data_IF_432624909539
#
_entry.id   IF_432624909539
#
_cell.length_a   1.000
_cell.length_b   1.000
_cell.length_c   1.000
_cell.angle_alpha   90.00
_cell.angle_beta   90.00
_cell.angle_gamma   90.00
#
_symmetry.space_group_name_H-M   'P 1'
#
loop_
_entity.id
_entity.type
_entity.pdbx_description
1 polymer ?
#
# COMPACT_ATOMS: atom_id res chain seq x y z
N UNK A 1 14.18 -27.23 -41.09
CA UNK A 1 13.22 -25.96 -41.16
C UNK A 1 14.18 -24.83 -41.22
N UNK A 2 13.90 -23.52 -41.64
CA UNK A 2 14.08 -22.28 -42.00
C UNK A 2 14.73 -21.82 -40.45
N UNK A 3 15.87 -21.46 -40.07
CA UNK A 3 16.25 -20.63 -38.84
C UNK A 3 15.45 -19.47 -38.23
N UNK A 4 15.48 -18.73 -39.66
CA UNK A 4 14.74 -17.43 -39.00
C UNK A 4 13.01 -17.76 -38.67
N UNK A 5 12.71 -19.08 -38.76
CA UNK A 5 11.07 -19.29 -38.75
C UNK A 5 11.43 -19.83 -36.79
N UNK A 6 12.25 -20.43 -36.46
CA UNK A 6 12.64 -20.70 -35.09
C UNK A 6 12.71 -19.42 -33.81
N UNK A 7 13.43 -18.43 -34.65
CA UNK A 7 13.75 -16.88 -34.00
C UNK A 7 12.60 -16.47 -33.95
N UNK A 8 11.01 -16.44 -34.95
CA UNK A 8 10.11 -15.73 -34.89
C UNK A 8 8.89 -16.39 -33.74
N UNK A 9 9.55 -17.46 -33.82
CA UNK A 9 8.43 -18.54 -32.58
C UNK A 9 9.21 -18.32 -31.46
N UNK A 10 10.19 -18.16 -30.66
CA UNK A 10 11.06 -17.70 -29.97
C UNK A 10 10.84 -16.56 -29.32
N UNK A 11 10.80 -15.30 -30.61
CA UNK A 11 9.99 -13.64 -30.09
C UNK A 11 8.57 -13.97 -29.48
N UNK A 12 7.83 -14.58 -30.41
CA UNK A 12 6.44 -14.39 -29.95
C UNK A 12 5.62 -14.87 -28.54
N UNK A 13 6.59 -16.16 -28.47
CA UNK A 13 6.40 -16.55 -27.63
C UNK A 13 6.87 -16.00 -25.73
N UNK A 14 8.48 -15.24 -26.32
CA UNK A 14 8.91 -14.84 -25.14
C UNK A 14 8.20 -13.01 -24.83
N UNK A 15 7.51 -12.69 -25.75
CA UNK A 15 6.18 -11.48 -25.80
C UNK A 15 5.17 -11.59 -24.84
N UNK A 16 5.04 -13.23 -25.32
CA UNK A 16 3.78 -13.77 -24.60
C UNK A 16 3.58 -13.62 -22.79
N UNK A 17 4.82 -14.79 -22.48
CA UNK A 17 5.27 -14.84 -21.01
C UNK A 17 5.63 -13.31 -20.82
N UNK A 18 6.15 -12.54 -21.34
CA UNK A 18 6.33 -11.16 -20.65
C UNK A 18 5.18 -10.46 -20.21
N UNK A 19 4.35 -10.27 -21.31
CA UNK A 19 2.89 -9.47 -21.16
C UNK A 19 1.75 -10.17 -19.95
N UNK A 20 2.35 -11.56 -19.96
CA UNK A 20 1.23 -12.13 -18.88
C UNK A 20 1.74 -11.82 -17.41
N UNK A 21 3.19 -12.27 -17.50
CA UNK A 21 3.85 -11.14 -16.00
C UNK A 21 4.00 -10.21 -15.69
N UNK A 22 4.03 -9.25 -16.67
CA UNK A 22 3.75 -7.69 -16.48
C UNK A 22 2.13 -7.49 -15.89
N UNK A 23 1.46 -7.94 -17.21
CA UNK A 23 -0.41 -8.17 -16.32
C UNK A 23 -0.33 -8.68 -14.97
N UNK A 24 0.38 -9.71 -14.75
CA UNK A 24 -0.01 -10.62 -13.32
C UNK A 24 0.14 -9.76 -12.23
N UNK A 25 2.08 -9.13 -12.34
CA UNK A 25 2.64 -8.02 -11.63
C UNK A 25 1.74 -6.75 -11.05
N UNK A 26 1.42 -6.10 -12.30
CA UNK A 26 0.08 -5.13 -12.40
C UNK A 26 -0.75 -5.72 -11.54
N UNK A 27 -1.98 -6.79 -11.46
CA UNK A 27 -2.91 -7.03 -10.76
C UNK A 27 -2.57 -7.09 -9.61
N UNK A 28 -1.45 -7.91 -9.18
CA UNK A 28 -0.97 -7.85 -8.01
C UNK A 28 -0.89 -6.68 -7.57
N UNK A 29 -0.14 -5.73 -8.19
CA UNK A 29 0.18 -4.41 -7.29
C UNK A 29 -1.00 -3.62 -6.73
N UNK A 30 -1.91 -3.49 -8.23
CA UNK A 30 -2.85 -2.83 -8.40
C UNK A 30 -3.94 -3.78 -6.91
N UNK A 31 -3.83 -5.10 -6.40
CA UNK A 31 -4.15 -5.25 -5.32
C UNK A 31 -4.16 -5.61 -3.92
N UNK A 32 -2.72 -5.21 -3.85
CA UNK A 32 -2.01 -5.43 -3.39
C UNK A 32 -2.10 -3.79 -2.12
N UNK A 33 -2.07 -3.14 -2.75
CA UNK A 33 -2.34 -1.46 -3.17
C UNK A 33 -1.35 -0.60 -2.79
N UNK A 34 -0.95 0.78 -2.98
CA UNK A 34 0.39 1.51 -3.40
C UNK A 34 1.35 1.19 -2.11
N UNK A 35 0.50 0.91 -0.65
CA UNK A 35 1.34 1.11 0.66
C UNK A 35 1.44 -0.61 1.25
N UNK A 36 1.03 -1.27 0.49
CA UNK A 36 1.55 -2.95 0.48
C UNK A 36 2.99 -2.70 0.77
N UNK A 37 3.84 -3.58 1.74
CA UNK A 37 4.69 -4.05 2.24
C UNK A 37 5.79 -3.93 3.25
N UNK A 38 7.36 -3.56 3.74
CA UNK A 38 7.41 -3.34 4.71
C UNK A 38 7.93 -1.89 4.63
N UNK A 39 8.21 -1.67 5.59
CA UNK A 39 8.47 0.07 5.88
C UNK A 39 9.24 0.09 7.44
N UNK A 40 9.89 0.84 7.49
CA UNK A 40 10.64 1.81 8.72
C UNK A 40 9.51 2.42 9.29
N UNK A 41 9.23 2.62 10.25
CA UNK A 41 8.87 3.37 11.27
C UNK A 41 9.78 4.34 12.06
N UNK A 42 9.48 5.39 12.20
CA UNK A 42 11.01 6.62 12.45
C UNK A 42 10.30 7.58 13.50
N UNK A 43 10.13 7.56 14.49
CA UNK A 43 9.79 8.12 15.57
C UNK A 43 10.68 9.47 16.45
N UNK A 44 9.83 10.33 16.34
CA UNK A 44 10.46 11.32 16.61
C UNK A 44 10.25 11.71 18.17
N UNK A 45 10.95 12.66 18.78
CA UNK A 45 10.90 13.49 19.94
C UNK A 45 9.86 14.67 19.45
N UNK A 46 8.57 14.72 20.93
CA UNK A 46 7.71 16.06 20.29
C UNK A 46 8.40 17.09 19.94
N UNK A 47 8.89 17.47 21.02
CA UNK A 47 10.14 18.50 20.35
C UNK A 47 11.12 18.99 19.26
N UNK A 48 11.09 17.94 18.15
CA UNK A 48 11.18 17.57 17.54
C UNK A 48 10.69 17.42 16.14
N UNK A 49 9.78 18.59 15.48
CA UNK A 49 8.43 18.29 14.33
C UNK A 49 9.25 18.77 13.36
N UNK A 50 10.81 19.13 13.09
CA UNK A 50 11.10 19.31 11.74
C UNK A 50 11.98 17.75 11.72
N UNK A 51 12.47 16.66 12.61
CA UNK A 51 12.26 15.66 12.46
C UNK A 51 14.14 15.53 11.44
N UNK A 52 15.19 16.36 12.52
CA UNK A 52 16.04 16.53 12.12
C UNK A 52 17.15 16.12 13.15
N UNK A 53 16.67 15.49 14.51
CA UNK A 53 18.12 14.86 15.49
C UNK A 53 17.71 13.64 15.48
N UNK A 54 18.31 12.75 15.75
CA UNK A 54 18.28 11.71 16.41
C UNK A 54 16.92 10.73 16.58
N UNK A 55 16.33 9.62 16.09
CA UNK A 55 14.96 9.25 16.45
C UNK A 55 14.83 8.96 17.88
N UNK A 56 13.93 9.22 18.38
CA UNK A 56 13.48 8.57 19.90
C UNK A 56 13.14 6.89 19.24
N UNK A 57 12.59 6.08 18.33
CA UNK A 57 12.69 4.81 18.23
C UNK A 57 12.38 4.68 16.95
N UNK A 58 12.91 3.51 16.38
CA UNK A 58 12.93 2.80 14.68
C UNK A 58 12.04 1.12 15.00
N UNK A 59 10.81 1.51 14.23
CA UNK A 59 9.83 -0.04 14.12
C UNK A 59 10.08 -0.14 12.77
N UNK A 60 9.76 -1.56 12.88
CA UNK A 60 9.47 -2.38 11.13
C UNK A 60 8.35 -2.18 11.71
N UNK A 61 7.62 -2.52 9.98
CA UNK A 61 5.86 -2.51 10.02
C UNK A 61 5.55 -3.75 8.57
N UNK A 62 4.64 -4.31 8.64
CA UNK A 62 4.18 -4.82 7.21
C UNK A 62 2.33 -4.36 6.99
N UNK A 63 2.83 -3.87 6.12
CA UNK A 63 1.42 -2.79 6.02
C UNK A 63 0.78 -3.98 4.40
N UNK A 64 -0.15 -4.28 4.93
CA UNK A 64 -1.84 -4.62 3.83
C UNK A 64 -2.09 -3.71 3.50
N UNK A 65 -2.82 -3.57 2.20
CA UNK A 65 -3.37 -2.45 1.52
C UNK A 65 -4.23 -3.14 0.67
N UNK A 66 -5.72 -2.95 1.12
CA UNK A 66 -6.52 -3.42 0.10
C UNK A 66 -7.79 -2.41 0.15
N UNK A 67 -7.84 -1.46 -0.88
CA UNK A 67 -8.68 -0.59 -2.01
C UNK A 67 -8.69 0.73 -1.08
N UNK A 68 -9.36 1.15 -0.29
CA UNK A 68 -9.00 2.18 0.54
C UNK A 68 -8.91 1.54 1.90
N UNK A 69 -8.51 0.80 2.62
CA UNK A 69 -8.51 0.24 3.94
C UNK A 69 -7.09 -0.56 3.77
N UNK A 70 -5.97 0.00 4.98
CA UNK A 70 -4.73 -0.42 5.49
C UNK A 70 -4.88 -0.95 6.68
N UNK A 71 -4.10 -2.01 6.93
CA UNK A 71 -4.13 -2.65 8.02
C UNK A 71 -2.44 -3.36 8.18
N UNK A 72 -1.83 -3.27 9.48
CA UNK A 72 -1.02 -4.16 9.49
C UNK A 72 -0.24 -4.16 11.02
N UNK A 73 1.11 -4.78 11.10
CA UNK A 73 1.69 -4.80 12.62
C UNK A 73 2.94 -3.85 12.51
N UNK A 74 3.32 -3.73 13.67
CA UNK A 74 4.29 -3.15 14.18
C UNK A 74 5.65 -3.52 14.74
N UNK A 75 6.65 -3.47 15.08
CA UNK A 75 7.70 -4.30 15.96
C UNK A 75 8.69 -3.43 15.96
N UNK A 76 9.16 -3.29 17.07
CA UNK A 76 10.70 -2.16 17.45
C UNK A 76 11.69 -3.10 17.78
N UNK A 77 12.25 -2.38 16.87
CA UNK A 77 13.70 -2.60 16.79
C UNK A 77 14.61 -1.81 16.57
N UNK A 78 14.82 -0.82 18.03
CA UNK A 78 15.35 0.01 18.57
C UNK A 78 15.16 -0.25 19.93
N UNK A 79 16.39 -0.27 20.44
CA UNK A 79 16.23 -0.62 22.24
C UNK A 79 15.63 0.75 22.71
N UNK A 80 15.44 0.04 24.18
CA UNK A 80 15.30 -1.08 25.03
C UNK A 80 14.27 -1.33 24.80
N UNK A 81 13.07 -1.62 23.95
CA UNK A 81 12.07 -2.19 24.27
C UNK A 81 11.63 -2.98 23.02
N UNK A 82 12.33 -4.27 22.46
CA UNK A 82 12.03 -4.87 21.59
C UNK A 82 10.85 -6.09 21.69
N UNK A 83 10.56 -6.00 22.82
CA UNK A 83 9.43 -7.39 23.00
C UNK A 83 7.86 -6.03 22.34
N UNK A 84 7.79 -4.70 22.14
CA UNK A 84 6.97 -3.66 22.39
C UNK A 84 6.52 -4.41 19.93
N UNK A 85 5.37 -4.90 20.76
CA UNK A 85 4.11 -5.22 18.96
C UNK A 85 3.00 -4.57 19.29
N UNK A 86 2.24 -3.84 18.11
CA UNK A 86 1.02 -3.21 17.81
C UNK A 86 0.30 -3.81 16.74
N UNK A 87 -0.74 -3.86 16.36
CA UNK A 87 -1.26 -3.74 15.03
C UNK A 87 -2.42 -2.49 15.05
N UNK A 88 -2.31 -2.03 13.46
CA UNK A 88 -3.41 -0.88 13.35
C UNK A 88 -4.16 -1.13 11.99
N UNK A 89 -5.37 -0.44 11.95
CA UNK A 89 -6.26 -0.41 11.03
C UNK A 89 -5.57 1.31 10.74
N UNK A 90 -6.59 1.04 9.25
CA UNK A 90 -6.50 2.89 8.81
C UNK A 90 -7.57 2.92 7.49
N UNK A 91 -7.85 3.92 7.03
CA UNK A 91 -8.08 4.38 5.55
C UNK A 91 -7.23 4.95 4.61
N UNK A 92 -6.79 4.62 3.64
CA UNK A 92 -6.40 5.60 2.57
C UNK A 92 -6.85 6.27 1.46
N UNK A 93 -7.27 7.37 1.53
CA UNK A 93 -7.65 8.16 0.46
C UNK A 93 -6.71 9.30 0.10
N UNK A 94 -6.80 9.72 -1.35
CA UNK A 94 -5.81 10.63 -1.67
C UNK A 94 -4.40 11.08 -0.72
N UNK A 95 -3.83 10.25 -0.94
CA UNK A 95 -2.35 10.21 -0.40
C UNK A 95 -2.49 10.74 0.97
N UNK A 96 -3.77 10.80 2.06
CA UNK A 96 -3.27 10.54 3.46
C UNK A 96 -3.95 9.08 3.90
N UNK A 97 -3.40 8.51 4.93
CA UNK A 97 -3.54 8.13 5.68
C UNK A 97 -4.00 8.13 7.01
N UNK A 98 -5.47 7.92 7.64
CA UNK A 98 -6.18 8.23 8.90
C UNK A 98 -6.53 6.69 9.24
N UNK A 99 -5.76 6.28 10.76
CA UNK A 99 -5.85 4.93 11.45
C UNK A 99 -5.62 5.16 12.95
N UNK A 100 -6.19 4.36 13.33
CA UNK A 100 -6.03 3.93 14.96
C UNK A 100 -4.96 2.70 15.20
N UNK A 101 -4.50 2.61 16.40
CA UNK A 101 -3.41 1.50 16.54
C UNK A 101 -3.55 0.95 17.88
N UNK A 102 -3.11 -0.12 18.19
CA UNK A 102 -2.77 -0.72 19.39
C UNK A 102 -1.73 -1.84 19.90
N UNK A 103 -1.24 -1.73 21.15
CA UNK A 103 -0.48 -2.68 21.37
C UNK A 103 -0.95 -3.90 21.49
N UNK A 104 -0.34 -5.32 21.04
CA UNK A 104 -0.57 -6.31 21.15
C UNK A 104 0.50 -6.96 22.43
N UNK A 105 1.79 -6.26 22.21
CA UNK A 105 2.17 -7.24 23.16
C UNK A 105 3.28 -5.77 23.60
N UNK A 106 4.03 -6.17 25.25
CA UNK A 106 5.06 -5.11 25.64
C UNK A 106 4.18 -3.58 25.91
N UNK A 107 3.13 -3.50 26.10
CA UNK A 107 2.00 -2.58 26.92
C UNK A 107 2.49 -1.09 26.63
N UNK A 108 2.75 -0.82 24.85
CA UNK A 108 2.73 0.18 23.65
C UNK A 108 1.75 1.14 23.49
N UNK A 109 0.43 0.54 24.30
CA UNK A 109 -0.09 1.56 24.28
C UNK A 109 -1.40 1.78 23.09
N UNK A 110 -2.36 3.23 22.92
CA UNK A 110 -2.94 2.94 21.67
C UNK A 110 -3.38 4.15 21.62
N UNK A 111 -3.96 4.71 20.23
CA UNK A 111 -4.16 6.03 19.45
C UNK A 111 -4.13 6.09 18.16
N UNK A 112 -4.24 7.24 17.35
CA UNK A 112 -4.14 7.31 15.97
C UNK A 112 -3.24 7.41 15.59
N UNK A 113 -3.01 7.32 14.38
CA UNK A 113 -2.25 7.53 13.31
C UNK A 113 -2.75 8.61 11.90
N UNK A 114 -1.95 9.52 11.68
CA UNK A 114 -2.67 10.74 10.99
C UNK A 114 -1.29 10.58 9.80
N UNK A 115 -1.31 9.97 8.28
CA UNK A 115 -0.17 10.22 7.61
C UNK A 115 -0.13 11.14 6.17
N UNK A 116 0.50 11.77 5.42
CA UNK A 116 0.03 11.99 4.03
C UNK A 116 1.44 11.82 3.77
N UNK A 117 1.25 11.37 2.55
CA UNK A 117 2.55 10.96 1.09
C UNK A 117 3.28 12.02 0.91
N UNK A 118 4.45 12.01 0.85
CA UNK A 118 5.56 12.87 0.60
C UNK A 118 6.35 12.19 -1.14
N UNK A 119 6.22 10.39 -0.41
CA UNK A 119 6.54 10.52 -2.28
C UNK A 119 6.54 8.62 -2.14
N UNK A 120 6.52 8.44 -3.35
CA UNK A 120 6.02 6.58 -3.43
C UNK A 120 6.67 5.52 -2.20
N UNK A 121 8.11 5.81 -1.71
CA UNK A 121 8.35 5.51 -0.81
C UNK A 121 8.56 5.65 0.91
N UNK A 122 7.76 7.19 0.99
CA UNK A 122 7.55 8.02 2.25
C UNK A 122 6.57 8.68 2.58
N UNK A 123 6.54 8.68 3.49
CA UNK A 123 5.25 8.67 4.37
C UNK A 123 5.56 9.78 5.56
N UNK A 124 5.03 10.93 5.80
CA UNK A 124 5.23 11.37 7.23
C UNK A 124 3.67 11.68 7.62
N UNK A 125 3.72 12.26 9.20
CA UNK A 125 2.97 12.33 10.21
C UNK A 125 2.59 12.50 11.47
N UNK A 126 2.34 11.69 12.04
CA UNK A 126 2.16 11.60 13.48
C UNK A 126 1.32 10.71 13.63
N UNK A 127 1.62 10.03 15.16
CA UNK A 127 1.19 9.67 15.99
C UNK A 127 0.25 10.85 17.18
N UNK A 128 -1.04 9.81 17.13
CA UNK A 128 -1.38 10.84 18.63
C UNK A 128 -1.92 9.86 19.83
N UNK A 129 -1.71 9.64 20.78
CA UNK A 129 -2.25 9.01 21.97
C UNK A 129 -2.95 9.92 23.11
N UNK A 130 -3.92 9.46 23.56
CA UNK A 130 -4.81 9.73 24.60
C UNK A 130 -4.38 9.56 26.08
N UNK A 131 -3.88 10.49 26.83
CA UNK A 131 -3.89 9.80 28.03
C UNK A 131 -5.01 10.39 29.19
N UNK A 132 -5.52 9.87 30.08
CA UNK A 132 -5.90 10.41 31.33
C UNK A 132 -5.16 10.84 32.40
N UNK A 133 -5.14 11.97 32.22
CA UNK A 133 -4.23 12.69 33.47
C UNK A 133 -5.01 12.98 34.63
N UNK A 134 -4.78 12.38 35.72
CA UNK A 134 -5.58 13.22 37.00
C UNK A 134 -4.56 13.95 37.90
N UNK A 135 -4.98 15.11 38.07
CA UNK A 135 -4.37 16.36 38.43
C UNK A 135 -5.43 17.13 39.79
N UNK A 136 -5.17 16.21 40.93
CA UNK A 136 -6.17 16.74 41.75
C UNK A 136 -7.21 15.63 41.65
N UNK A 137 -8.45 16.39 42.20
CA UNK A 137 -9.77 15.34 42.17
C UNK A 137 -10.34 15.31 40.88
N UNK A 138 -9.65 16.15 39.60
CA UNK A 138 -10.09 16.84 38.24
C UNK A 138 -9.40 15.55 36.65
N UNK A 139 -10.06 15.24 36.26
CA UNK A 139 -9.66 14.34 35.13
C UNK A 139 -9.52 15.34 34.26
N UNK A 140 -7.94 15.25 33.30
CA UNK A 140 -8.32 15.93 32.12
C UNK A 140 -7.34 14.97 31.08
N UNK A 141 -8.01 15.07 30.23
CA UNK A 141 -7.61 14.26 29.36
C UNK A 141 -6.43 15.17 27.71
N UNK A 142 -5.07 14.61 28.21
CA UNK A 142 -3.61 15.01 27.25
C UNK A 142 -3.38 14.50 26.05
N UNK A 143 -3.41 15.10 24.87
CA UNK A 143 -3.09 14.23 23.65
C UNK A 143 -1.46 14.38 23.72
N UNK A 144 -0.97 13.41 23.96
CA UNK A 144 0.70 12.89 23.49
C UNK A 144 0.99 13.13 21.84
N UNK A 145 1.25 13.99 21.27
CA UNK A 145 1.69 13.95 20.08
C UNK A 145 2.98 13.43 19.75
N UNK A 146 3.57 12.84 18.95
CA UNK A 146 4.72 13.01 18.02
C UNK A 146 4.68 12.85 16.80
N UNK A 147 6.21 13.46 15.68
CA UNK A 147 6.75 13.58 14.68
C UNK A 147 6.63 11.95 14.03
N UNK A 148 6.35 11.24 12.91
CA UNK A 148 6.82 10.13 12.48
C UNK A 148 7.03 10.65 11.14
N UNK A 149 7.98 9.13 10.40
CA UNK A 149 8.06 9.13 8.91
C UNK A 149 7.79 7.38 8.86
N UNK A 150 7.34 6.97 7.14
CA UNK A 150 7.57 5.66 7.69
C UNK A 150 8.36 5.76 5.78
N UNK A 151 9.46 4.74 6.05
CA UNK A 151 10.18 4.83 4.97
C UNK A 151 10.30 3.75 4.14
N UNK A 152 10.25 3.52 2.87
CA UNK A 152 10.04 2.29 2.28
C UNK A 152 11.01 1.21 2.26
N UNK A 153 11.53 -0.36 2.71
CA UNK A 153 12.09 -0.89 2.97
C UNK A 153 12.84 -1.16 1.52
N UNK A 154 14.23 -0.85 1.33
CA UNK A 154 14.70 -1.27 -0.17
C UNK A 154 14.80 0.42 -0.87
N UNK A 155 14.03 1.36 -0.56
CA UNK A 155 13.82 2.12 -1.28
C UNK A 155 15.60 3.13 -0.96
N UNK A 156 15.82 4.07 -1.36
CA UNK A 156 16.83 4.83 -1.43
C UNK A 156 17.29 6.08 -0.33
N UNK A 157 16.20 6.01 0.50
CA UNK A 157 16.55 6.66 1.98
C UNK A 157 16.52 5.77 2.67
N UNK A 158 15.99 4.56 2.97
CA UNK A 158 16.91 3.75 3.51
C UNK A 158 18.22 3.81 4.48
N UNK A 159 18.86 4.36 3.55
CA UNK A 159 20.70 4.70 4.04
C UNK A 159 20.42 5.89 4.94
N UNK A 160 19.12 6.80 4.93
CA UNK A 160 19.09 7.56 6.69
C UNK A 160 18.59 6.87 7.83
N UNK A 161 18.38 5.48 7.53
CA UNK A 161 17.41 4.74 8.88
C UNK A 161 18.58 3.86 9.48
N UNK A 162 19.75 3.09 8.55
CA UNK A 162 20.29 2.23 8.70
C UNK A 162 21.50 2.60 9.92
N UNK A 163 21.76 3.44 9.91
CA UNK A 163 22.91 4.31 11.10
C UNK A 163 22.15 3.89 12.71
N UNK A 164 21.07 4.15 12.66
CA UNK A 164 19.99 4.06 13.65
C UNK A 164 19.59 2.75 14.29
N UNK A 165 19.86 1.38 13.23
CA UNK A 165 19.70 0.40 13.33
C UNK A 165 20.53 -0.20 14.30
N UNK A 166 20.52 -0.70 15.86
CA UNK A 166 21.41 -1.38 16.35
C UNK A 166 21.55 -2.75 15.76
N UNK A 167 22.12 -3.29 14.89
CA UNK A 167 22.60 -4.38 14.35
C UNK A 167 23.35 -5.53 14.98
N UNK A 168 24.08 -4.96 15.85
CA UNK A 168 24.63 -6.00 16.98
C UNK A 168 23.72 -6.08 17.65
N UNK A 169 22.37 -5.92 17.97
CA UNK A 169 21.60 -6.65 19.05
C UNK A 169 20.65 -7.24 17.88
N UNK A 170 20.22 -7.67 16.91
CA UNK A 170 19.41 -8.55 15.95
C UNK A 170 19.14 -9.83 16.62
N UNK A 171 20.33 -10.10 17.31
CA UNK A 171 20.26 -11.38 18.70
C UNK A 171 18.68 -11.19 19.26
N UNK A 172 18.85 -10.16 20.31
CA UNK A 172 18.16 -9.70 21.14
C UNK A 172 16.55 -9.37 20.32
N UNK A 173 16.29 -9.28 19.18
CA UNK A 173 14.79 -8.69 18.74
C UNK A 173 14.38 -10.10 17.85
N UNK A 174 15.44 -11.19 17.62
CA UNK A 174 15.00 -12.70 17.27
C UNK A 174 13.71 -13.53 17.94
N UNK A 175 13.55 -13.21 19.16
CA UNK A 175 12.30 -13.74 20.15
C UNK A 175 11.06 -13.16 20.01
N UNK A 176 11.08 -11.83 19.43
CA UNK A 176 9.98 -10.53 19.34
C UNK A 176 9.50 -10.49 18.12
N UNK A 177 10.37 -10.44 16.65
CA UNK A 177 10.61 -10.11 15.33
C UNK A 177 10.14 -11.55 14.75
N UNK A 178 9.50 -11.65 13.89
CA UNK A 178 9.54 -12.69 13.05
C UNK A 178 11.04 -12.62 12.19
N UNK A 179 11.52 -14.12 12.00
CA UNK A 179 12.42 -14.36 11.54
C UNK A 179 13.05 -13.82 10.02
N UNK A 180 11.51 -14.14 9.37
CA UNK A 180 11.35 -13.09 8.17
C UNK A 180 11.88 -12.19 7.64
N UNK A 181 11.13 -11.52 8.87
CA UNK A 181 11.39 -9.85 8.67
C UNK A 181 12.90 -9.39 9.45
N UNK A 182 13.56 -10.09 10.14
CA UNK A 182 14.75 -9.83 10.88
C UNK A 182 15.93 -10.17 9.19
N UNK A 183 15.23 -11.31 8.44
CA UNK A 183 16.01 -11.48 7.34
C UNK A 183 16.03 -10.38 6.52
N UNK A 184 15.02 -9.57 5.81
CA UNK A 184 14.64 -8.92 5.57
C UNK A 184 15.48 -7.89 5.93
N UNK A 185 15.89 -7.12 7.05
CA UNK A 185 16.48 -5.90 7.86
C UNK A 185 18.03 -5.90 7.74
N UNK A 186 18.24 -7.60 8.03
CA UNK A 186 19.80 -7.49 7.11
C UNK A 186 19.96 -7.61 5.92
N UNK A 187 19.00 -8.17 4.71
CA UNK A 187 19.49 -7.72 3.79
C UNK A 187 19.28 -6.61 3.05
N UNK A 188 18.42 -5.62 3.83
CA UNK A 188 18.06 -4.18 3.60
C UNK A 188 19.12 -3.30 3.52
N UNK A 189 19.89 -3.37 4.69
CA UNK A 189 21.08 -3.03 5.58
C UNK A 189 22.58 -3.44 4.54
N UNK A 190 22.45 -5.44 4.34
CA UNK A 190 23.47 -5.43 3.23
C UNK A 190 23.87 -4.50 1.90
N UNK A 191 22.35 -4.62 1.41
CA UNK A 191 22.16 -3.48 0.22
C UNK A 191 22.83 -2.09 0.01
N UNK A 192 22.63 -1.54 1.99
CA UNK A 192 22.93 0.13 1.98
C UNK A 192 24.91 -0.04 1.95
N UNK A 193 25.15 -0.85 2.39
CA UNK A 193 27.28 -1.14 2.94
C UNK A 193 27.67 -2.00 1.61
N UNK A 194 27.12 -3.04 0.91
CA UNK A 194 28.00 -3.62 -0.05
C UNK A 194 27.76 -2.66 -1.41
N UNK A 195 27.99 -2.04 -1.70
CA UNK A 195 28.75 -0.92 -2.75
C UNK A 195 29.12 -1.45 -4.02
N UNK A 196 29.30 -3.00 -4.09
CA UNK A 196 29.33 -4.17 -5.61
C UNK A 196 28.49 -4.62 -5.93
N UNK A 197 28.07 -5.87 -4.77
CA UNK A 197 26.87 -6.56 -5.37
C UNK A 197 25.60 -6.20 -5.47
N UNK A 198 25.58 -5.52 -4.53
CA UNK A 198 24.06 -5.15 -4.20
C UNK A 198 23.59 -3.55 -5.45
N UNK A 199 24.80 -3.21 -6.06
CA UNK A 199 24.58 -2.29 -7.53
C UNK A 199 24.55 -2.94 -8.05
N UNK A 200 25.09 -4.23 -8.40
CA UNK A 200 24.01 -5.42 -9.57
C UNK A 200 22.53 -5.60 -9.45
N UNK A 201 22.39 -6.15 -7.97
CA UNK A 201 21.37 -6.80 -7.69
C UNK A 201 20.36 -5.74 -7.91
N UNK A 202 20.40 -4.51 -7.36
CA UNK A 202 19.63 -3.31 -7.88
C UNK A 202 19.41 -2.97 -8.88
N UNK A 203 21.30 -2.69 -9.80
CA UNK A 203 20.47 -2.51 -11.53
C UNK A 203 19.81 -3.38 -12.44
N UNK A 204 19.79 -4.79 -12.00
CA UNK A 204 18.96 -6.03 -12.64
C UNK A 204 17.13 -5.43 -12.21
N UNK A 205 17.06 -5.54 -11.19
CA UNK A 205 15.84 -4.82 -10.24
C UNK A 205 15.41 -3.28 -10.78
N UNK A 206 16.21 -2.62 -11.14
CA UNK A 206 15.81 -1.29 -12.11
C UNK A 206 15.51 -1.14 -13.30
N UNK A 207 16.28 -2.19 -13.91
CA UNK A 207 16.53 -2.20 -15.62
C UNK A 207 15.02 -3.30 -15.45
N UNK A 208 14.31 -3.97 -14.37
CA UNK A 208 12.86 -5.02 -14.33
C UNK A 208 12.16 -4.25 -14.30
N UNK A 209 12.07 -3.39 -13.29
CA UNK A 209 11.08 -1.87 -13.31
C UNK A 209 10.92 -0.96 -14.06
N UNK A 210 12.13 -0.68 -14.87
CA UNK A 210 12.32 0.36 -15.74
C UNK A 210 11.41 -0.44 -17.22
N UNK A 211 11.92 -1.52 -17.14
CA UNK A 211 11.36 -2.34 -18.38
C UNK A 211 9.40 -2.24 -17.95
N UNK A 212 8.68 -2.24 -16.32
CA UNK A 212 7.88 -2.52 -16.39
C UNK A 212 7.17 -0.72 -15.99
N UNK A 213 8.06 -0.23 -16.17
CA UNK A 213 7.40 1.58 -16.19
C UNK A 213 7.45 1.49 -17.33
N UNK A 214 8.24 1.73 -18.61
CA UNK A 214 7.93 1.67 -19.76
C UNK A 214 6.82 0.55 -20.45
N UNK A 215 6.65 -0.44 -20.21
CA UNK A 215 5.31 -1.86 -20.26
C UNK A 215 4.30 -0.82 -19.69
N UNK A 216 4.10 -0.05 -18.53
CA UNK A 216 3.15 0.74 -18.26
C UNK A 216 2.76 2.20 -18.64
N UNK A 217 3.72 2.85 -19.23
CA UNK A 217 3.97 3.91 -20.43
C UNK A 217 3.47 3.60 -21.65
N UNK A 218 3.80 2.22 -22.48
CA UNK A 218 3.62 1.90 -23.40
C UNK A 218 1.87 0.89 -23.27
N UNK A 219 1.19 0.92 -22.40
CA UNK A 219 -0.10 0.46 -21.76
C UNK A 219 -1.04 1.84 -21.89
N UNK A 220 -0.33 3.15 -20.97
CA UNK A 220 -1.11 4.20 -21.41
C UNK A 220 -0.46 4.79 -22.48
N UNK A 221 -0.15 4.67 -23.40
CA UNK A 221 0.00 5.05 -24.85
C UNK A 221 -0.88 4.52 -25.86
N UNK A 222 -1.19 2.65 -25.61
CA UNK A 222 -2.04 2.06 -26.33
C UNK A 222 -3.73 1.96 -25.80
N UNK A 223 -3.93 2.30 -24.33
CA UNK A 223 -5.39 2.47 -23.74
C UNK A 223 -6.40 3.16 -24.47
N UNK A 224 -5.70 4.73 -24.77
CA UNK A 224 -6.60 5.17 -25.71
C UNK A 224 -7.05 5.04 -27.15
N UNK A 225 -5.91 4.37 -27.62
CA UNK A 225 -6.10 3.96 -29.17
C UNK A 225 -7.70 2.58 -28.82
N UNK A 226 -6.95 1.88 -28.07
CA UNK A 226 -8.43 1.06 -27.60
C UNK A 226 -10.04 1.11 -27.40
N UNK A 227 -9.40 1.94 -26.44
CA UNK A 227 -11.38 2.99 -25.86
C UNK A 227 -11.36 3.60 -27.49
N UNK A 228 -10.58 4.23 -28.08
CA UNK A 228 -11.35 4.93 -29.79
C UNK A 228 -11.83 3.86 -30.48
N UNK A 229 -11.02 2.99 -30.77
CA UNK A 229 -11.81 2.09 -31.81
C UNK A 229 -12.72 1.15 -31.19
N UNK A 230 -12.96 1.06 -30.08
CA UNK A 230 -14.26 0.47 -29.06
C UNK A 230 -15.33 1.34 -29.57
N UNK A 231 -15.22 2.73 -29.39
CA UNK A 231 -15.92 3.77 -29.24
C UNK A 231 -16.52 4.23 -30.58
N UNK A 232 -15.54 3.62 -31.66
CA UNK A 232 -15.79 3.54 -32.96
C UNK A 232 -16.95 2.27 -33.67
N UNK A 233 -16.90 1.20 -32.81
CA UNK A 233 -17.05 -0.05 -32.72
C UNK A 233 -18.86 0.13 -32.56
N UNK A 234 -18.63 0.97 -31.35
CA UNK A 234 -20.03 1.03 -30.73
C UNK A 234 -20.61 2.49 -31.60
N UNK A 235 -19.91 3.00 -32.17
CA UNK A 235 -20.73 4.41 -32.94
C UNK A 235 -20.90 4.15 -34.58
N UNK A 236 -20.48 2.79 -34.91
CA UNK A 236 -21.15 2.56 -36.02
C UNK A 236 -22.77 2.09 -35.88
N UNK A 237 -23.32 2.54 -37.00
CA UNK A 237 -24.51 2.38 -36.78
C UNK A 237 -24.87 0.71 -37.10
N UNK A 238 -26.08 0.05 -36.35
CA UNK A 238 -25.36 -1.32 -36.75
C UNK A 238 -26.14 -1.87 -38.22
N UNK A 239 -25.76 -2.67 -38.90
CA UNK A 239 -26.05 -2.74 -40.21
C UNK A 239 -27.49 -3.08 -40.35
N UNK A 240 -28.57 -2.59 -41.34
CA UNK A 240 -29.72 -2.35 -41.68
C UNK A 240 -30.15 -4.05 -41.31
N UNK A 241 -30.86 -4.44 -40.70
CA UNK A 241 -31.16 -5.89 -40.70
C UNK A 241 -32.25 -6.46 -41.61
N UNK A 242 -31.52 -6.92 -42.74
CA UNK A 242 -32.78 -7.51 -44.04
C UNK A 242 -33.64 -8.41 -43.44
N UNK A 243 -34.64 -8.03 -43.02
CA UNK A 243 -35.74 -8.63 -42.20
C UNK A 243 -37.29 -7.93 -42.29
N UNK A 244 -37.45 -8.60 -43.69
CA UNK A 244 -39.65 -7.99 -43.68
C UNK A 244 -40.55 -8.67 -42.58
N UNK A 245 -40.83 -7.16 -42.89
CA UNK A 245 -42.29 -7.15 -41.88
C UNK A 245 -43.42 -7.83 -41.70
N UNK A 246 -43.38 -8.36 -40.22
CA UNK A 246 -44.39 -9.77 -40.01
C UNK A 246 -45.25 -8.65 -38.62
N UNK A 247 -46.50 -8.35 -39.05
CA UNK A 247 -47.14 -7.93 -38.13
C UNK A 247 -47.35 -7.65 -36.51
N UNK A 248 -48.27 -6.44 -36.20
CA UNK A 248 -48.67 -6.08 -34.83
C UNK A 248 -48.97 -6.86 -33.95
N UNK A 249 -48.73 -7.18 -32.49
CA UNK A 249 -49.46 -7.42 -31.34
C UNK A 249 -49.08 -6.61 -30.39
N UNK A 250 -49.93 -5.40 -29.93
CA UNK A 250 -49.42 -4.51 -28.45
C UNK A 250 -50.21 -5.20 -27.08
N UNK A 251 -49.68 -5.74 -26.29
CA UNK A 251 -49.82 -6.33 -25.37
C UNK A 251 -50.67 -4.85 -24.02
N UNK A 252 -51.26 -4.98 -23.52
CA UNK A 252 -51.68 -4.36 -22.94
C UNK A 252 -50.82 -3.87 -21.30
N UNK A 253 -50.93 -2.65 -20.84
CA UNK A 253 -50.78 -1.63 -19.50
C UNK A 253 -51.37 -2.66 -18.35
N UNK A 254 -50.46 -3.49 -17.50
CA UNK A 254 -50.96 -3.44 -15.96
C UNK A 254 -50.97 -2.67 -15.20
N UNK A 255 -52.50 -2.12 -14.82
CA UNK A 255 -52.64 -1.54 -13.94
C UNK A 255 -51.91 -1.21 -12.64
N UNK A 256 -51.11 -0.18 -11.91
CA UNK A 256 -51.33 0.59 -10.32
C UNK A 256 -52.35 -0.38 -9.46
N UNK A 257 -52.20 -0.91 -8.16
CA UNK A 257 -52.92 -0.88 -7.21
C UNK A 257 -52.16 0.42 -6.26
N UNK A 258 -53.28 1.26 -6.01
CA UNK A 258 -52.94 2.38 -4.60
C UNK A 258 -53.36 1.43 -3.53
N UNK A 259 -52.63 1.68 -2.20
CA UNK A 259 -52.94 1.58 -0.78
C UNK A 259 -51.65 2.17 -0.11
N UNK A 260 -51.95 3.72 0.20
CA UNK A 260 -52.74 3.92 1.46
C UNK A 260 -51.54 2.96 2.89
N UNK A 261 -50.81 4.36 3.51
CA UNK A 261 -51.35 4.25 5.33
C UNK A 261 -50.58 2.93 5.84
N UNK A 262 -49.90 3.19 6.84
CA UNK A 262 -49.83 3.14 8.18
C UNK A 262 -48.99 4.08 8.54
N UNK A 263 -49.49 4.68 10.06
CA UNK A 263 -49.04 5.33 10.78
C UNK A 263 -48.09 4.32 12.14
N UNK A 264 -46.97 4.98 13.07
CA UNK A 264 -46.60 4.23 14.39
C UNK A 264 -45.63 5.09 15.12
N UNK A 265 -45.97 6.07 15.43
CA UNK A 265 -45.61 6.56 16.77
C UNK A 265 -45.57 5.29 18.05
N UNK A 266 -44.21 5.19 18.22
CA UNK A 266 -44.16 4.44 19.74
C UNK A 266 -42.95 4.60 20.58
N UNK A 267 -43.28 5.66 21.42
CA UNK A 267 -42.26 5.63 22.72
C UNK A 267 -42.49 4.74 23.57
N UNK A 268 -40.99 4.50 23.72
CA UNK A 268 -40.42 4.20 25.34
C UNK A 268 -38.97 4.89 25.71
#
# INVERSE_FOLDING_TARGET
MPEWFSNIIVSVLGAGVWSALVLGAKAYYERSGALAGIWYQVTYYADDPAMRKIPWSVELLRVRHHRRTISGHIWRVHNPYFDRKWSFVGRYSDGCMDGTYWSVKGGGGRGSLHLWRVSDNNLRGRFVESQLVHDGPDMSIVYLEAPLEWIRLGSHEEKRVVPWLELDKTDQMEPYVPKYMIRTLRQGVARCFGEGQAQEANNWRKRLLEGLGYARALVDLTGPLAMEEEKQRRAAPAAPATGSPGELMTPEQPSRPASDSDSGEGRS
#
